data_IF_445521096736
#
_entry.id   IF_445521096736
#
_cell.length_a   1.000
_cell.length_b   1.000
_cell.length_c   1.000
_cell.angle_alpha   90.00
_cell.angle_beta   90.00
_cell.angle_gamma   90.00
#
_symmetry.space_group_name_H-M   'P 1'
#
loop_
_entity.id
_entity.type
_entity.pdbx_description
1 polymer ?
#
# COMPACT_ATOMS: atom_id res chain seq x y z
N UNK A 1 20.04 -23.86 -55.32
CA UNK A 1 19.86 -23.25 -53.95
C UNK A 1 20.33 -22.11 -53.37
N UNK A 2 20.08 -21.14 -53.96
CA UNK A 2 21.05 -19.88 -53.27
C UNK A 2 20.40 -19.56 -51.84
N UNK A 3 21.63 -19.11 -51.04
CA UNK A 3 21.63 -18.60 -49.49
C UNK A 3 21.16 -17.37 -49.39
N UNK A 4 20.19 -17.27 -48.43
CA UNK A 4 20.07 -15.91 -48.53
C UNK A 4 21.00 -15.29 -47.13
N UNK A 5 21.41 -14.45 -47.53
CA UNK A 5 22.47 -13.40 -46.47
C UNK A 5 21.78 -12.87 -45.60
N UNK A 6 21.35 -12.61 -44.52
CA UNK A 6 20.39 -12.30 -43.46
C UNK A 6 20.73 -10.23 -43.29
N UNK A 7 22.29 -9.97 -44.24
CA UNK A 7 22.45 -8.44 -44.04
C UNK A 7 21.82 -7.37 -44.82
N UNK A 8 20.84 -8.30 -45.41
CA UNK A 8 20.03 -7.41 -47.07
C UNK A 8 18.74 -6.17 -46.48
N UNK A 9 18.30 -6.65 -45.11
CA UNK A 9 17.27 -6.07 -44.54
C UNK A 9 17.46 -4.68 -43.98
N UNK A 10 18.44 -4.03 -44.10
CA UNK A 10 18.97 -3.05 -42.87
C UNK A 10 19.31 -1.63 -43.72
N UNK A 11 18.91 -1.22 -45.14
CA UNK A 11 19.54 -0.48 -45.69
C UNK A 11 18.07 0.95 -45.98
N UNK A 12 16.97 0.59 -45.74
CA UNK A 12 15.51 1.15 -46.01
C UNK A 12 14.78 2.18 -45.33
N UNK A 13 15.26 2.66 -44.46
CA UNK A 13 14.26 3.58 -43.67
C UNK A 13 13.94 5.39 -44.15
N UNK A 14 12.77 5.59 -44.26
CA UNK A 14 12.66 6.65 -45.04
C UNK A 14 12.92 7.77 -44.44
N UNK A 15 13.44 8.91 -44.89
CA UNK A 15 14.16 9.98 -44.52
C UNK A 15 13.41 11.29 -44.74
N UNK A 16 12.20 10.77 -43.89
CA UNK A 16 11.11 12.32 -43.36
C UNK A 16 10.79 12.24 -42.29
N UNK A 17 11.47 12.99 -41.33
CA UNK A 17 11.21 13.53 -40.31
C UNK A 17 11.93 14.38 -39.78
N UNK A 18 11.58 15.79 -40.54
CA UNK A 18 12.12 17.05 -40.26
C UNK A 18 12.02 18.06 -39.13
N UNK A 19 12.68 18.31 -38.54
CA UNK A 19 12.82 18.94 -37.48
C UNK A 19 12.15 20.49 -37.15
N UNK A 20 11.14 20.51 -36.26
CA UNK A 20 10.52 22.17 -36.05
C UNK A 20 11.32 22.47 -34.75
N UNK A 21 11.79 23.56 -34.47
CA UNK A 21 12.12 24.05 -33.41
C UNK A 21 11.16 25.06 -32.20
N UNK A 22 11.19 24.69 -31.07
CA UNK A 22 10.19 25.50 -30.39
C UNK A 22 10.78 25.44 -28.62
N UNK A 23 11.53 25.77 -28.60
CA UNK A 23 12.01 26.08 -26.81
C UNK A 23 11.31 26.26 -26.03
N UNK A 24 11.34 25.81 -25.13
CA UNK A 24 11.13 26.79 -23.39
C UNK A 24 10.07 25.22 -22.87
N UNK A 25 10.60 24.79 -22.13
CA UNK A 25 9.73 24.46 -20.61
C UNK A 25 10.98 23.67 -19.34
N UNK A 26 10.73 24.89 -18.93
CA UNK A 26 11.20 24.57 -17.23
C UNK A 26 11.58 23.11 -16.85
N UNK A 27 12.31 23.29 -16.01
CA UNK A 27 12.90 22.00 -14.91
C UNK A 27 11.95 22.10 -13.74
N UNK A 28 10.64 20.60 -14.00
CA UNK A 28 9.38 20.56 -12.73
C UNK A 28 9.91 18.87 -13.06
N UNK A 29 11.09 19.17 -11.78
CA UNK A 29 11.26 17.86 -10.99
C UNK A 29 9.94 16.85 -11.11
N UNK A 30 9.45 15.59 -11.28
CA UNK A 30 8.69 14.91 -11.09
C UNK A 30 8.85 14.64 -9.21
N UNK A 31 7.84 15.39 -8.70
CA UNK A 31 7.72 15.49 -7.34
C UNK A 31 6.60 13.83 -7.20
N UNK A 32 7.00 12.83 -7.42
CA UNK A 32 6.06 11.94 -7.36
C UNK A 32 5.35 11.65 -6.44
N UNK A 33 4.06 11.15 -6.50
CA UNK A 33 3.21 11.30 -5.65
C UNK A 33 3.47 10.20 -4.39
N UNK A 34 4.55 10.20 -3.80
CA UNK A 34 5.05 9.64 -2.47
C UNK A 34 4.98 10.29 -0.82
N UNK A 35 4.79 12.09 -1.60
CA UNK A 35 4.60 12.61 -0.22
C UNK A 35 3.25 12.96 0.53
N UNK A 36 2.30 11.81 0.26
CA UNK A 36 0.97 11.60 0.83
C UNK A 36 0.89 10.55 1.87
N UNK A 37 2.44 9.48 1.58
CA UNK A 37 2.29 8.82 2.64
C UNK A 37 3.23 9.04 3.73
N UNK A 38 4.01 10.07 3.97
CA UNK A 38 4.83 10.91 4.96
C UNK A 38 3.54 10.92 6.21
N UNK A 39 3.80 10.58 7.30
CA UNK A 39 2.99 10.69 8.25
C UNK A 39 3.31 12.17 9.12
N UNK A 40 1.92 13.11 8.88
CA UNK A 40 2.03 14.83 9.77
C UNK A 40 2.53 14.59 10.78
N UNK A 41 3.09 15.54 11.39
CA UNK A 41 3.11 15.62 12.90
C UNK A 41 2.33 15.14 13.75
N UNK A 42 1.12 15.86 13.91
CA UNK A 42 0.20 14.98 15.01
C UNK A 42 -0.16 13.38 14.48
N UNK A 43 0.00 12.52 13.36
CA UNK A 43 0.30 11.26 13.61
C UNK A 43 1.84 10.42 13.77
N UNK A 44 2.66 11.06 13.93
CA UNK A 44 3.53 11.06 14.82
C UNK A 44 3.34 11.17 16.21
N UNK A 45 2.70 11.77 16.63
CA UNK A 45 2.57 11.59 18.29
C UNK A 45 1.50 10.50 18.31
N UNK A 46 0.47 10.35 17.53
CA UNK A 46 -0.53 9.65 18.01
C UNK A 46 0.59 8.20 17.88
N UNK A 47 1.36 7.52 16.93
CA UNK A 47 2.07 6.53 16.98
C UNK A 47 2.49 6.49 18.37
N UNK A 48 3.23 8.03 18.62
CA UNK A 48 4.45 7.30 19.92
C UNK A 48 3.25 7.42 21.30
N UNK A 49 1.97 7.51 21.17
CA UNK A 49 0.80 7.16 21.97
C UNK A 49 0.90 5.97 22.46
N UNK A 50 0.78 5.22 20.92
CA UNK A 50 0.82 3.68 21.20
C UNK A 50 2.10 3.01 20.98
N UNK A 51 3.31 3.85 21.69
CA UNK A 51 4.69 2.96 22.24
C UNK A 51 5.35 2.37 20.54
N UNK A 52 4.41 3.33 19.48
CA UNK A 52 5.45 2.72 18.35
C UNK A 52 6.42 3.67 18.49
N UNK A 53 8.08 3.37 19.05
CA UNK A 53 8.68 3.95 18.71
C UNK A 53 9.20 4.07 17.40
N UNK A 54 9.77 5.23 16.39
CA UNK A 54 10.11 4.79 15.18
C UNK A 54 11.31 4.95 14.92
N UNK A 55 12.08 5.24 16.16
CA UNK A 55 13.68 5.00 15.73
C UNK A 55 14.15 3.90 16.07
N UNK A 56 14.45 3.22 14.94
CA UNK A 56 15.60 2.37 14.72
C UNK A 56 15.83 0.92 15.51
N UNK A 57 14.44 0.64 16.56
CA UNK A 57 14.28 -0.73 17.17
C UNK A 57 13.59 -1.72 15.89
N UNK A 58 13.57 -2.95 16.04
CA UNK A 58 13.41 -3.85 15.34
C UNK A 58 12.16 -3.76 15.28
N UNK A 59 11.39 -3.50 14.28
CA UNK A 59 9.75 -3.57 14.47
C UNK A 59 9.24 -5.37 14.88
N UNK A 60 8.76 -4.80 16.08
CA UNK A 60 8.44 -6.49 16.77
C UNK A 60 7.25 -7.10 15.86
N UNK A 61 7.47 -8.49 15.56
CA UNK A 61 6.43 -9.37 14.97
C UNK A 61 5.06 -9.23 15.97
N UNK A 62 5.93 -9.35 17.70
CA UNK A 62 5.10 -9.38 18.46
C UNK A 62 3.85 -7.87 18.31
N UNK A 63 4.92 -6.98 18.07
CA UNK A 63 3.75 -5.64 17.63
C UNK A 63 2.63 -5.30 16.52
N UNK A 64 3.37 -6.01 15.82
CA UNK A 64 2.01 -6.19 14.49
C UNK A 64 0.89 -7.26 14.45
N UNK A 65 0.86 -8.33 15.74
CA UNK A 65 -0.07 -9.14 16.13
C UNK A 65 -0.69 -8.10 17.12
N UNK A 66 -0.26 -7.37 18.13
CA UNK A 66 -1.24 -6.80 19.14
C UNK A 66 -2.07 -5.70 17.98
N UNK A 67 -1.38 -4.96 16.95
CA UNK A 67 -1.97 -4.36 15.76
C UNK A 67 -3.18 -4.84 15.33
N UNK A 68 -2.68 -6.29 15.07
CA UNK A 68 -4.43 -6.97 14.09
C UNK A 68 -5.00 -7.37 15.11
N UNK A 69 -5.27 -7.49 16.40
CA UNK A 69 -5.95 -7.59 17.41
C UNK A 69 -6.91 -6.39 17.86
N UNK A 70 -5.86 -5.34 17.90
CA UNK A 70 -6.48 -4.11 17.82
C UNK A 70 -7.88 -4.32 16.81
N UNK A 71 -7.08 -4.38 15.09
CA UNK A 71 -8.32 -4.07 14.21
C UNK A 71 -9.13 -5.10 14.20
N UNK A 72 -9.25 -6.03 15.03
CA UNK A 72 -10.02 -7.21 15.06
C UNK A 72 -11.30 -6.38 15.86
N UNK A 73 -10.75 -6.00 17.22
CA UNK A 73 -11.17 -5.50 18.09
C UNK A 73 -12.02 -4.38 17.31
N UNK A 74 -11.94 -3.28 16.51
CA UNK A 74 -12.39 -2.37 15.80
C UNK A 74 -13.52 -2.90 14.69
N UNK A 75 -13.33 -4.18 14.38
CA UNK A 75 -13.81 -4.50 13.03
C UNK A 75 -15.17 -5.42 13.77
N UNK A 76 -15.13 -5.92 15.30
CA UNK A 76 -16.41 -6.11 15.44
C UNK A 76 -16.91 -4.78 16.46
N UNK A 77 -16.53 -4.28 16.70
CA UNK A 77 -17.17 -2.84 17.28
C UNK A 77 -18.13 -1.98 15.81
N UNK A 78 -17.66 -1.88 14.89
CA UNK A 78 -18.04 -1.25 13.77
C UNK A 78 -19.21 -2.01 12.76
N UNK A 79 -18.65 -3.55 12.90
CA UNK A 79 -19.91 -4.42 12.64
C UNK A 79 -21.24 -4.22 13.35
N UNK A 80 -20.90 -4.33 14.82
CA UNK A 80 -21.92 -3.96 15.55
C UNK A 80 -22.94 -2.38 15.53
N UNK A 81 -21.70 -1.19 15.19
CA UNK A 81 -22.25 0.11 15.48
C UNK A 81 -21.53 0.60 14.53
N UNK A 82 -22.37 0.47 12.62
CA UNK A 82 -21.99 1.38 11.69
C UNK A 82 -21.96 2.83 11.87
N UNK A 83 -20.47 3.44 12.48
CA UNK A 83 -20.95 5.10 12.77
C UNK A 83 -19.55 5.43 11.71
N UNK A 84 -19.99 6.55 11.27
CA UNK A 84 -18.72 7.53 10.57
C UNK A 84 -17.34 7.45 11.75
N UNK A 85 -17.60 7.58 12.80
CA UNK A 85 -16.80 7.29 14.09
C UNK A 85 -15.83 6.28 14.29
N UNK A 86 -16.37 4.88 14.21
CA UNK A 86 -16.51 3.74 14.23
C UNK A 86 -15.69 3.36 12.73
N UNK A 87 -15.73 3.64 11.47
CA UNK A 87 -15.62 3.69 10.06
C UNK A 87 -13.73 4.38 10.14
N UNK A 88 -13.62 5.40 10.93
CA UNK A 88 -12.82 6.14 10.85
C UNK A 88 -11.55 5.73 12.00
N UNK A 89 -11.36 4.95 12.82
CA UNK A 89 -11.26 4.37 13.59
C UNK A 89 -10.73 3.05 13.64
N UNK A 90 -11.59 2.34 12.67
CA UNK A 90 -11.03 1.18 11.84
C UNK A 90 -10.02 1.25 10.97
N UNK A 91 -10.41 2.18 9.82
CA UNK A 91 -9.52 2.56 9.30
C UNK A 91 -7.86 2.89 9.68
N UNK A 92 -7.84 3.91 10.80
CA UNK A 92 -6.84 4.14 11.52
C UNK A 92 -5.79 3.30 12.02
N UNK A 93 -6.38 2.30 12.49
CA UNK A 93 -5.84 0.92 13.00
C UNK A 93 -5.57 0.07 11.63
N UNK A 94 -6.07 -0.24 10.65
CA UNK A 94 -5.58 -0.25 9.69
C UNK A 94 -4.40 0.39 8.80
N UNK A 95 -4.38 1.26 8.93
CA UNK A 95 -3.71 2.07 8.40
C UNK A 95 -1.88 2.04 9.33
N UNK A 96 -2.31 2.29 10.57
CA UNK A 96 -1.22 2.18 11.33
C UNK A 96 -0.64 0.80 11.29
N UNK A 97 -0.91 -0.37 11.44
CA UNK A 97 -0.61 -1.52 10.65
C UNK A 97 0.09 -1.69 9.60
N UNK A 98 -0.45 -1.11 8.40
CA UNK A 98 0.25 -1.38 6.85
C UNK A 98 1.43 -0.85 7.20
N UNK A 99 1.68 0.52 7.49
CA UNK A 99 2.67 1.43 7.54
C UNK A 99 3.88 1.07 8.88
N UNK A 100 3.41 0.00 9.98
CA UNK A 100 4.37 -0.61 10.54
C UNK A 100 5.08 -1.46 10.11
N UNK A 101 4.01 -2.30 9.21
CA UNK A 101 4.48 -3.39 8.34
C UNK A 101 5.62 -3.27 7.45
N UNK A 102 5.21 -1.76 6.78
CA UNK A 102 5.78 -1.40 5.61
C UNK A 102 7.45 -1.13 6.00
N UNK A 103 7.16 -0.64 7.10
CA UNK A 103 8.79 -0.23 7.85
C UNK A 103 9.50 -1.44 7.99
N UNK A 104 9.00 -2.40 8.66
CA UNK A 104 9.56 -3.60 9.08
C UNK A 104 10.08 -4.18 7.72
N UNK A 105 9.26 -4.58 6.57
CA UNK A 105 10.00 -4.59 5.11
C UNK A 105 11.11 -4.21 4.75
N UNK A 106 11.17 -2.30 5.15
CA UNK A 106 12.25 -1.59 4.57
C UNK A 106 13.49 -1.89 5.34
N UNK A 107 13.48 -2.01 6.43
CA UNK A 107 14.74 -2.76 7.32
C UNK A 107 15.02 -3.49 6.93
N UNK A 108 14.56 -5.06 6.77
CA UNK A 108 14.57 -6.14 6.44
C UNK A 108 15.26 -5.65 4.66
N UNK A 109 15.47 -4.89 3.97
CA UNK A 109 15.81 -4.91 2.77
C UNK A 109 16.76 -4.32 2.37
N UNK A 110 17.28 -3.22 3.83
CA UNK A 110 18.36 -3.20 4.10
C UNK A 110 19.54 -3.92 4.48
N UNK A 111 19.16 -5.01 5.20
CA UNK A 111 20.06 -6.07 5.63
C UNK A 111 20.36 -7.35 4.70
N UNK A 112 19.13 -7.63 3.90
CA UNK A 112 19.50 -9.16 2.91
C UNK A 112 19.63 -8.91 1.44
N UNK A 113 19.90 -7.85 0.89
CA UNK A 113 20.62 -7.98 -0.31
C UNK A 113 19.80 -8.45 -1.04
N UNK A 114 20.03 -8.62 -2.90
CA UNK A 114 18.95 -8.41 -4.15
C UNK A 114 18.24 -9.54 -4.29
N UNK A 115 18.47 -10.42 -3.58
CA UNK A 115 17.93 -12.21 -3.41
C UNK A 115 16.71 -12.03 -3.35
N UNK A 116 16.33 -11.31 -2.39
CA UNK A 116 14.63 -11.52 -2.09
C UNK A 116 13.82 -10.70 -2.89
N UNK A 117 14.27 -9.51 -3.53
CA UNK A 117 13.53 -8.65 -4.68
C UNK A 117 11.86 -9.45 -5.11
N UNK A 118 12.10 -10.69 -5.36
CA UNK A 118 11.15 -11.25 -6.32
C UNK A 118 9.77 -11.96 -5.39
N UNK A 119 10.40 -12.22 -4.51
CA UNK A 119 8.80 -12.80 -3.45
C UNK A 119 8.52 -11.33 -3.17
N UNK A 120 8.61 -10.50 -2.86
CA UNK A 120 7.71 -9.35 -2.77
C UNK A 120 6.50 -8.81 -3.13
N UNK A 121 6.41 -8.94 -4.59
CA UNK A 121 5.79 -8.43 -5.53
C UNK A 121 4.38 -9.18 -4.68
N UNK A 122 4.13 -10.31 -4.37
CA UNK A 122 2.76 -10.85 -3.45
C UNK A 122 2.50 -9.94 -2.38
N UNK A 123 2.93 -9.69 -1.66
CA UNK A 123 3.01 -8.93 -0.49
C UNK A 123 2.50 -7.36 -0.82
N UNK A 124 3.25 -6.03 -1.71
CA UNK A 124 2.19 -5.42 -2.01
C UNK A 124 1.20 -5.57 -2.87
N UNK A 125 1.17 -6.51 -3.48
CA UNK A 125 -0.58 -6.83 -4.13
C UNK A 125 -1.59 -6.84 -3.05
N UNK A 126 -1.34 -7.38 -2.18
CA UNK A 126 -1.96 -8.01 -0.94
C UNK A 126 -2.40 -6.42 -0.50
N UNK A 127 -1.35 -5.89 0.29
CA UNK A 127 -1.02 -4.71 0.75
C UNK A 127 -2.36 -3.26 -0.10
N UNK A 128 -2.46 -3.52 -1.49
CA UNK A 128 -3.35 -2.90 -2.61
C UNK A 128 -4.68 -3.33 -2.25
N UNK A 129 -4.82 -4.47 -2.37
CA UNK A 129 -6.14 -4.96 -1.99
C UNK A 129 -6.73 -4.93 -1.07
N UNK A 130 -6.13 -4.62 0.14
CA UNK A 130 -6.22 -4.11 1.84
C UNK A 130 -7.22 -2.89 1.40
N UNK A 131 -6.16 -1.96 0.93
CA UNK A 131 -6.53 -0.57 1.01
C UNK A 131 -7.80 -0.83 0.07
N UNK A 132 -7.84 -1.29 -1.55
CA UNK A 132 -9.39 -0.82 -1.86
C UNK A 132 -10.38 -1.25 -1.59
N UNK A 133 -10.41 -2.44 -0.85
CA UNK A 133 -11.73 -3.38 0.13
C UNK A 133 -11.83 -2.54 1.30
N UNK A 134 -10.61 -1.97 2.09
CA UNK A 134 -11.09 -0.92 3.28
C UNK A 134 -11.75 0.26 2.53
N UNK A 135 -11.31 1.36 1.70
CA UNK A 135 -11.69 2.05 1.26
C UNK A 135 -13.59 1.52 0.17
N UNK A 136 -13.28 0.65 -0.07
CA UNK A 136 -15.14 0.31 -0.08
C UNK A 136 -15.95 0.08 0.65
N UNK A 137 -15.65 -0.41 2.01
CA UNK A 137 -16.27 -0.83 2.84
C UNK A 137 -16.40 0.93 4.15
N UNK A 138 -15.47 1.70 3.97
CA UNK A 138 -15.97 3.18 3.76
C UNK A 138 -16.73 3.73 3.41
N UNK A 139 -17.07 3.18 2.24
CA UNK A 139 -17.78 4.28 1.13
C UNK A 139 -18.85 3.65 1.30
N UNK A 140 -19.11 2.21 1.48
CA UNK A 140 -20.42 1.97 1.46
C UNK A 140 -21.25 2.06 3.20
N UNK A 141 -20.50 2.23 4.02
CA UNK A 141 -21.00 2.62 5.40
C UNK A 141 -21.44 4.28 5.83
N UNK A 142 -20.32 5.03 5.13
CA UNK A 142 -20.78 6.59 4.58
C UNK A 142 -22.04 6.80 3.80
N UNK A 143 -22.42 5.90 3.09
CA UNK A 143 -23.97 6.10 1.98
C UNK A 143 -24.81 5.39 2.74
N UNK A 144 -25.08 4.88 4.23
CA UNK A 144 -25.82 3.61 4.26
C UNK A 144 -26.30 2.62 3.61
N UNK A 145 -25.87 2.14 3.06
CA UNK A 145 -25.66 1.11 2.00
C UNK A 145 -25.62 -0.45 2.32
N UNK A 146 -25.21 -0.69 3.67
CA UNK A 146 -24.85 -1.68 4.45
C UNK A 146 -25.66 -2.18 5.40
N UNK A 147 -26.08 -3.48 5.25
CA UNK A 147 -26.83 -3.78 6.37
C UNK A 147 -25.12 -4.83 7.65
N UNK A 148 -25.57 -5.03 8.88
CA UNK A 148 -24.72 -5.03 9.61
C UNK A 148 -24.02 -6.47 9.63
N UNK A 149 -24.25 -7.64 8.85
CA UNK A 149 -23.80 -8.81 8.51
C UNK A 149 -23.04 -8.71 7.42
N UNK A 150 -23.26 -7.62 6.21
CA UNK A 150 -22.29 -7.58 5.17
C UNK A 150 -21.07 -6.69 6.11
N UNK A 151 -21.11 -6.56 6.61
CA UNK A 151 -20.18 -5.23 7.85
C UNK A 151 -19.35 -6.19 8.40
N UNK A 152 -19.70 -7.50 8.99
CA UNK A 152 -19.03 -8.24 9.93
C UNK A 152 -18.32 -9.14 8.92
N UNK A 153 -19.04 -9.75 7.91
CA UNK A 153 -18.25 -10.35 6.72
C UNK A 153 -17.18 -9.57 5.71
N UNK A 154 -17.24 -8.33 5.72
CA UNK A 154 -16.29 -7.64 5.01
C UNK A 154 -14.81 -7.13 5.95
N UNK A 155 -15.21 -6.93 7.24
CA UNK A 155 -14.27 -7.02 8.78
C UNK A 155 -13.56 -8.31 8.58
N UNK A 156 -14.27 -9.41 8.55
CA UNK A 156 -13.67 -10.92 8.67
C UNK A 156 -12.81 -10.98 7.29
N UNK A 157 -12.77 -10.59 6.12
CA UNK A 157 -12.18 -10.61 4.93
C UNK A 157 -11.18 -10.08 5.17
N UNK A 158 -11.08 -8.55 5.88
CA UNK A 158 -9.85 -7.96 5.85
C UNK A 158 -8.92 -8.48 6.82
N UNK A 159 -9.32 -8.72 8.03
CA UNK A 159 -8.87 -9.50 8.88
C UNK A 159 -8.01 -10.61 8.26
N UNK A 160 -8.29 -11.48 7.57
CA UNK A 160 -8.00 -12.47 7.20
C UNK A 160 -6.34 -12.17 6.02
N UNK A 161 -6.90 -11.45 5.20
CA UNK A 161 -5.83 -10.10 4.55
C UNK A 161 -4.78 -10.18 5.20
N UNK A 162 -5.02 -8.97 6.46
CA UNK A 162 -3.93 -8.91 7.39
C UNK A 162 -3.22 -9.43 8.34
N UNK A 163 -3.69 -10.88 8.63
CA UNK A 163 -3.18 -12.42 8.50
C UNK A 163 -1.79 -12.86 7.80
N UNK A 164 -2.77 -12.49 6.29
CA UNK A 164 -1.99 -13.18 4.99
C UNK A 164 -0.61 -12.29 5.10
N UNK A 165 -0.63 -11.23 5.36
CA UNK A 165 0.70 -10.42 5.09
C UNK A 165 1.79 -10.43 6.33
N UNK A 166 0.97 -10.97 7.61
CA UNK A 166 1.97 -11.08 8.55
C UNK A 166 2.68 -12.52 8.23
N UNK A 167 2.11 -13.70 7.53
CA UNK A 167 2.53 -15.12 7.01
C UNK A 167 3.92 -14.92 6.09
#
# INVERSE_FOLDING_TARGET
MERIDPAHLYYHLPSSLKSEDKRTRKNEGTKGGFSHFLPSKKALEEAQQFGVDLQGEVVDEERLGELVDEIQKWGTELASNPSPNNIQEYRKKVSLFLRTLMKSSLQLEENEGRLRKDMKKPKYTLIRVVNEKLDQLATAILQNQKEKFDILSRTNELHGLLVDLLS
#
